data_IF_973413883193
#
_entry.id   IF_973413883193
#
_cell.length_a   1.000
_cell.length_b   1.000
_cell.length_c   1.000
_cell.angle_alpha   90.00
_cell.angle_beta   90.00
_cell.angle_gamma   90.00
#
_symmetry.space_group_name_H-M   'P 1'
#
loop_
_entity.id
_entity.type
_entity.pdbx_description
1 polymer ?
#
# COMPACT_ATOMS: atom_id res chain seq x y z
N UNK A 1 -22.14 6.37 1.34
CA UNK A 1 -21.26 6.48 2.72
C UNK A 1 -21.27 5.07 2.55
N UNK A 2 -19.93 4.53 2.30
CA UNK A 2 -19.69 3.03 2.36
C UNK A 2 -19.00 2.48 3.21
N UNK A 3 -19.25 1.55 3.61
CA UNK A 3 -18.22 0.81 5.08
C UNK A 3 -17.99 -0.64 4.65
N UNK A 4 -16.29 -0.49 4.86
CA UNK A 4 -15.98 -2.11 4.93
C UNK A 4 -15.19 -2.76 6.39
N UNK A 5 -15.60 -3.41 6.77
CA UNK A 5 -14.73 -4.28 7.90
C UNK A 5 -13.26 -5.14 7.49
N UNK A 6 -12.37 -4.53 7.62
CA UNK A 6 -10.73 -5.43 7.23
C UNK A 6 -10.29 -5.81 8.84
N UNK A 7 -11.27 -6.35 9.83
CA UNK A 7 -10.54 -7.12 10.73
C UNK A 7 -9.84 -8.58 10.17
N UNK A 8 -9.15 -9.03 10.88
CA UNK A 8 -8.37 -10.15 10.41
C UNK A 8 -7.64 -10.27 9.24
N UNK A 9 -7.37 -8.65 8.69
CA UNK A 9 -7.23 -8.85 7.56
C UNK A 9 -5.84 -8.13 7.60
N UNK A 10 -4.41 -9.06 7.19
CA UNK A 10 -3.15 -8.47 7.37
C UNK A 10 -2.68 -7.38 6.71
N UNK A 11 -1.73 -6.55 6.62
CA UNK A 11 -1.59 -5.09 6.47
C UNK A 11 -0.48 -5.83 4.76
N UNK A 12 -0.46 -5.24 3.70
CA UNK A 12 -1.46 -4.04 3.48
C UNK A 12 -2.34 -4.06 2.95
N UNK A 13 -3.59 -5.10 2.94
CA UNK A 13 -4.79 -5.48 2.25
C UNK A 13 -5.75 -4.45 2.77
N UNK A 14 -6.12 -3.91 4.22
CA UNK A 14 -7.25 -2.96 5.02
C UNK A 14 -6.93 -1.73 3.65
N UNK A 15 -5.26 -1.06 3.88
CA UNK A 15 -5.08 0.07 3.14
C UNK A 15 -5.23 0.01 1.20
N UNK A 16 -5.42 -1.12 0.28
CA UNK A 16 -5.71 -1.84 -0.81
C UNK A 16 -7.29 -1.71 -1.10
N UNK A 17 -8.23 -2.00 0.13
CA UNK A 17 -9.31 -2.07 0.14
C UNK A 17 -10.05 -0.37 0.25
N UNK A 18 -9.68 0.24 0.91
CA UNK A 18 -9.67 1.12 1.32
C UNK A 18 -8.90 2.22 -0.09
N UNK A 19 -8.17 1.97 -1.22
CA UNK A 19 -7.94 2.55 -2.36
C UNK A 19 -8.81 2.97 -3.33
N UNK A 20 -9.04 1.16 -3.02
CA UNK A 20 -10.05 0.46 -3.96
C UNK A 20 -11.44 1.39 -4.11
N UNK A 21 -12.17 1.71 -2.29
CA UNK A 21 -13.34 2.36 -2.38
C UNK A 21 -13.50 3.79 -2.91
N UNK A 22 -11.87 4.65 -2.38
CA UNK A 22 -11.85 5.69 -2.74
C UNK A 22 -11.77 6.28 -4.47
N UNK A 23 -11.40 5.39 -5.20
CA UNK A 23 -11.26 5.53 -6.34
C UNK A 23 -12.94 5.37 -6.98
N UNK A 24 -13.57 3.98 -6.52
CA UNK A 24 -14.93 3.61 -6.65
C UNK A 24 -15.76 4.89 -6.80
N UNK A 25 -15.64 5.60 -5.22
CA UNK A 25 -16.51 6.34 -4.44
C UNK A 25 -15.88 7.53 -3.81
N UNK A 26 -15.44 8.58 -5.04
CA UNK A 26 -14.94 9.80 -4.61
C UNK A 26 -15.55 10.73 -3.86
N UNK A 27 -16.45 10.85 -4.23
CA UNK A 27 -17.67 11.74 -3.51
C UNK A 27 -18.44 11.25 -2.21
N UNK A 28 -17.89 10.47 -1.55
CA UNK A 28 -18.86 9.30 -0.90
C UNK A 28 -17.73 9.52 0.63
N UNK A 29 -18.45 9.55 1.71
CA UNK A 29 -17.70 9.05 3.34
C UNK A 29 -17.56 7.84 2.99
N UNK A 30 -16.12 7.06 3.45
CA UNK A 30 -16.21 5.85 3.60
C UNK A 30 -15.03 5.96 5.12
N UNK A 31 -16.23 4.00 5.87
CA UNK A 31 -15.65 4.13 7.09
C UNK A 31 -14.80 2.43 6.88
N UNK A 32 -13.58 2.73 7.55
CA UNK A 32 -12.41 1.20 7.45
C UNK A 32 -12.82 0.63 8.95
N UNK A 33 -13.16 -0.47 9.34
CA UNK A 33 -13.11 -0.96 10.63
C UNK A 33 -11.79 -2.07 10.67
N UNK A 34 -10.90 -1.68 11.23
CA UNK A 34 -9.83 -2.51 11.70
C UNK A 34 -9.45 -2.90 12.99
N UNK A 35 -8.73 -3.98 13.59
CA UNK A 35 -8.43 -4.83 14.52
C UNK A 35 -7.09 -4.72 15.28
N UNK A 36 -6.36 -3.77 14.92
CA UNK A 36 -5.08 -3.49 15.20
C UNK A 36 -4.23 -1.54 14.98
N UNK A 37 -3.37 -1.52 15.46
CA UNK A 37 -3.01 0.07 15.67
C UNK A 37 -2.11 0.05 13.92
N UNK A 38 -1.10 -0.92 13.87
CA UNK A 38 -0.58 -0.53 12.31
C UNK A 38 -1.53 -0.32 11.13
N UNK A 39 -2.53 -1.41 11.42
CA UNK A 39 -3.86 -0.72 10.47
C UNK A 39 -4.51 0.02 10.35
N UNK A 40 -4.59 0.69 11.27
CA UNK A 40 -5.34 2.36 11.77
C UNK A 40 -4.10 3.33 11.19
N UNK A 41 -2.92 3.44 11.81
CA UNK A 41 -2.45 4.26 11.07
C UNK A 41 -1.83 4.13 9.66
N UNK A 42 -1.80 3.02 9.05
CA UNK A 42 -1.66 2.81 7.71
C UNK A 42 -2.77 3.35 6.41
N UNK A 43 -4.04 3.17 7.15
CA UNK A 43 -5.34 3.59 6.44
C UNK A 43 -5.14 4.88 6.60
N UNK A 44 -5.16 5.57 8.31
CA UNK A 44 -5.73 7.24 8.76
C UNK A 44 -4.00 7.07 7.38
N UNK A 45 -3.02 7.41 7.01
CA UNK A 45 -2.07 7.75 6.14
C UNK A 45 -2.11 7.93 4.55
N UNK A 46 -3.29 7.07 4.21
CA UNK A 46 -3.65 6.94 3.37
C UNK A 46 -4.76 7.81 2.50
N UNK A 47 -5.39 7.99 3.15
CA UNK A 47 -6.30 8.84 3.39
C UNK A 47 -6.13 10.25 3.44
N UNK A 48 -5.13 10.39 4.51
CA UNK A 48 -4.45 11.96 4.44
C UNK A 48 -3.49 12.42 3.05
N UNK A 49 -2.99 11.32 2.58
CA UNK A 49 -1.98 11.54 1.46
C UNK A 49 -3.32 11.64 0.11
N UNK A 50 -4.37 11.55 0.09
CA UNK A 50 -5.55 11.50 -1.12
C UNK A 50 -5.94 12.93 -0.59
N UNK A 51 -5.76 13.60 0.43
CA UNK A 51 -6.18 14.78 0.65
C UNK A 51 -7.35 14.74 1.46
N UNK A 52 -7.91 13.44 2.07
CA UNK A 52 -9.01 13.21 3.07
C UNK A 52 -9.13 14.02 4.10
N UNK A 53 -9.86 14.76 4.54
CA UNK A 53 -10.28 14.29 6.22
C UNK A 53 -10.89 13.52 6.60
N UNK A 54 -9.35 12.98 7.85
CA UNK A 54 -9.76 12.13 8.26
C UNK A 54 -10.39 11.23 9.91
N UNK A 55 -11.69 11.11 10.35
CA UNK A 55 -11.60 11.25 11.83
C UNK A 55 -11.50 9.74 12.31
N UNK A 56 -11.68 9.41 14.00
CA UNK A 56 -11.06 7.85 14.13
C UNK A 56 -11.83 8.05 15.16
N UNK A 57 -12.72 6.49 15.20
CA UNK A 57 -13.54 6.33 16.75
C UNK A 57 -13.11 4.89 17.14
N UNK A 58 -12.39 4.59 18.59
CA UNK A 58 -12.08 3.49 18.99
C UNK A 58 -12.85 2.72 19.83
N UNK A 59 -13.08 1.45 19.43
CA UNK A 59 -14.34 0.65 19.68
C UNK A 59 -13.71 -0.03 20.96
N UNK A 60 -14.72 -0.72 21.71
CA UNK A 60 -14.60 -1.36 23.20
C UNK A 60 -14.18 -2.76 22.91
N UNK A 61 -13.84 -3.12 21.91
CA UNK A 61 -13.59 -4.38 21.27
C UNK A 61 -11.92 -4.15 20.99
N UNK A 62 -11.60 -3.35 20.97
CA UNK A 62 -9.49 -2.72 21.05
C UNK A 62 -9.73 -2.87 19.05
N UNK A 63 -11.18 -2.82 18.55
CA UNK A 63 -11.46 -2.36 17.04
C UNK A 63 -11.05 -1.06 17.33
N UNK A 64 -11.00 -0.03 15.84
CA UNK A 64 -10.62 1.20 15.16
C UNK A 64 -11.63 1.62 13.84
N UNK A 65 -12.88 2.93 13.89
CA UNK A 65 -13.45 2.77 13.00
C UNK A 65 -12.53 4.20 12.15
N UNK A 66 -11.97 3.71 10.98
CA UNK A 66 -11.43 5.26 10.21
C UNK A 66 -12.53 5.83 9.07
N UNK A 67 -12.90 7.02 9.61
CA UNK A 67 -13.63 7.12 8.65
C UNK A 67 -13.09 8.51 7.32
N UNK A 68 -13.02 8.48 6.42
CA UNK A 68 -12.33 9.53 5.37
C UNK A 68 -13.84 10.26 4.94
N UNK A 69 -13.53 11.49 4.39
CA UNK A 69 -14.38 12.53 4.27
C UNK A 69 -13.99 13.01 2.91
N UNK A 70 -14.21 12.94 1.75
CA UNK A 70 -13.30 13.85 0.90
C UNK A 70 -13.77 15.57 1.43
N UNK A 71 -12.10 16.39 1.38
CA UNK A 71 -12.00 17.01 1.45
C UNK A 71 -12.73 18.21 0.78
N UNK A 72 -13.96 18.83 1.48
CA UNK A 72 -13.96 20.28 0.75
C UNK A 72 -13.14 21.35 0.48
N UNK A 73 -12.21 21.63 -0.29
CA UNK A 73 -11.68 22.39 -0.86
C UNK A 73 -11.63 23.91 0.02
N UNK A 74 -10.64 24.36 1.81
CA UNK A 74 -10.30 25.42 2.01
C UNK A 74 -8.94 25.22 2.21
N UNK A 75 -8.36 25.42 0.67
CA UNK A 75 -6.73 25.96 1.15
C UNK A 75 -6.23 26.61 2.22
N UNK A 76 -5.98 26.69 3.38
CA UNK A 76 -5.09 27.47 4.22
C UNK A 76 -4.25 26.94 4.90
N UNK A 77 -2.75 27.18 4.08
CA UNK A 77 -1.80 27.00 4.94
C UNK A 77 -1.11 25.72 5.35
N UNK A 78 -0.01 25.24 5.20
CA UNK A 78 1.28 24.81 5.12
C UNK A 78 1.95 23.65 4.78
N UNK A 79 3.06 24.72 4.50
CA UNK A 79 4.37 24.23 2.88
C UNK A 79 3.28 22.79 2.36
N UNK A 80 2.72 23.19 1.07
CA UNK A 80 2.84 21.78 0.01
C UNK A 80 3.78 22.29 -0.81
N UNK A 81 5.32 21.10 -0.68
CA UNK A 81 5.82 21.31 -2.03
C UNK A 81 4.85 20.97 -2.90
N UNK A 82 5.10 22.11 -3.85
CA UNK A 82 3.90 21.53 -5.37
C UNK A 82 5.26 20.07 -5.97
N UNK A 83 4.60 18.69 -5.71
CA UNK A 83 4.02 17.70 -6.57
C UNK A 83 3.26 17.97 -8.05
N UNK A 84 3.51 18.90 -8.98
CA UNK A 84 2.76 18.51 -9.69
C UNK A 84 3.36 16.95 -9.74
N UNK A 85 1.87 16.44 -10.66
CA UNK A 85 1.78 15.62 -11.58
C UNK A 85 3.14 15.15 -12.37
N UNK A 86 4.36 14.85 -11.48
CA UNK A 86 5.08 14.57 -12.50
C UNK A 86 4.87 12.67 -12.76
N UNK A 87 5.25 12.53 -14.58
CA UNK A 87 5.34 10.94 -14.64
C UNK A 87 6.44 10.38 -13.62
N UNK A 88 6.37 9.94 -12.56
CA UNK A 88 7.44 9.94 -11.83
C UNK A 88 7.49 8.60 -11.86
N UNK A 89 8.66 8.44 -12.73
CA UNK A 89 9.35 6.69 -13.04
C UNK A 89 10.01 6.09 -12.12
N UNK A 90 9.40 5.53 -11.35
CA UNK A 90 10.10 4.52 -10.15
C UNK A 90 10.97 3.18 -10.61
N UNK A 91 11.96 3.28 -10.72
CA UNK A 91 12.70 1.69 -11.19
C UNK A 91 13.47 1.50 -9.91
N UNK A 92 13.12 -0.11 -9.59
CA UNK A 92 13.58 -1.01 -8.57
C UNK A 92 14.33 -1.89 -8.90
N UNK A 93 15.53 -1.65 -8.17
CA UNK A 93 16.77 -2.53 -8.62
C UNK A 93 16.69 -4.03 -7.61
N UNK A 94 16.77 -4.80 -7.67
CA UNK A 94 17.00 -5.92 -7.05
C UNK A 94 18.22 -7.08 -7.24
N UNK A 95 19.25 -6.70 -6.36
CA UNK A 95 20.57 -7.34 -6.46
C UNK A 95 20.22 -8.77 -5.77
N UNK A 96 20.14 -9.15 -4.84
CA UNK A 96 19.32 -10.37 -4.39
C UNK A 96 18.09 -10.66 -4.08
N UNK A 97 18.44 -12.02 -3.52
CA UNK A 97 16.92 -12.88 -3.66
C UNK A 97 16.35 -12.65 -2.10
N UNK A 98 16.97 -12.08 -1.45
CA UNK A 98 16.59 -12.43 0.03
C UNK A 98 17.03 -10.98 0.32
N UNK A 99 16.12 -10.38 1.63
CA UNK A 99 16.17 -8.83 2.55
C UNK A 99 17.04 -9.15 3.72
N UNK A 100 17.83 -8.31 3.28
CA UNK A 100 19.01 -8.19 4.86
C UNK A 100 19.60 -9.39 4.74
N UNK A 101 20.74 -9.37 5.59
CA UNK A 101 21.78 -10.39 5.90
C UNK A 101 21.48 -11.27 6.98
N UNK A 102 20.24 -11.33 8.09
CA UNK A 102 19.87 -11.62 9.24
C UNK A 102 19.47 -13.14 8.90
N UNK A 103 18.30 -13.61 9.66
CA UNK A 103 17.73 -14.62 9.58
C UNK A 103 17.67 -14.85 8.12
N UNK A 104 17.42 -16.37 7.08
CA UNK A 104 17.25 -16.47 5.91
C UNK A 104 15.90 -16.50 5.55
N UNK A 105 15.39 -17.30 6.69
CA UNK A 105 13.75 -17.72 6.20
C UNK A 105 12.39 -16.29 6.33
N UNK A 106 13.11 -15.53 7.47
CA UNK A 106 12.74 -14.10 7.62
C UNK A 106 13.01 -13.08 6.12
N UNK A 107 14.12 -13.33 6.14
CA UNK A 107 14.51 -12.25 4.62
C UNK A 107 13.91 -13.19 3.37
N UNK A 108 13.43 -14.12 3.52
CA UNK A 108 13.03 -14.25 1.75
C UNK A 108 11.50 -14.35 2.23
N UNK A 109 10.84 -14.44 3.16
CA UNK A 109 9.15 -13.57 3.77
C UNK A 109 9.30 -12.70 3.46
N UNK A 110 10.58 -11.65 3.95
CA UNK A 110 10.18 -9.85 3.54
C UNK A 110 10.55 -9.87 2.54
N UNK A 111 11.12 -10.87 1.40
CA UNK A 111 11.39 -10.54 -0.22
C UNK A 111 10.08 -10.78 -0.49
N UNK A 112 9.38 -11.89 -0.35
CA UNK A 112 8.15 -12.29 -0.98
C UNK A 112 7.44 -11.16 -0.71
N UNK A 113 6.86 -10.44 0.37
CA UNK A 113 6.48 -9.30 0.94
C UNK A 113 6.62 -8.12 -0.32
N UNK A 114 7.83 -7.57 -0.61
CA UNK A 114 7.99 -6.62 -0.58
C UNK A 114 7.80 -6.70 -2.17
N UNK A 115 7.92 -7.68 -2.98
CA UNK A 115 7.40 -8.03 -4.66
C UNK A 115 6.01 -7.87 -4.75
N UNK A 116 5.22 -8.37 -3.44
CA UNK A 116 3.37 -8.37 -3.61
C UNK A 116 3.08 -7.21 -3.75
N UNK A 117 4.04 -6.19 -2.24
CA UNK A 117 3.45 -4.85 -2.66
C UNK A 117 4.07 -3.61 -3.45
N UNK A 118 5.04 -3.85 -4.93
CA UNK A 118 5.31 -3.64 -5.68
C UNK A 118 4.23 -3.34 -6.74
N UNK A 119 3.13 -3.97 -7.11
CA UNK A 119 2.03 -3.98 -7.35
C UNK A 119 0.78 -2.34 -7.30
N UNK A 120 1.33 -2.09 -5.95
CA UNK A 120 0.56 -0.99 -5.56
C UNK A 120 1.15 0.83 -6.06
N UNK A 121 2.08 0.21 -6.66
CA UNK A 121 2.84 1.69 -6.82
C UNK A 121 2.31 2.29 -8.64
N UNK A 122 1.08 1.15 -8.57
CA UNK A 122 0.46 1.79 -10.09
C UNK A 122 1.35 2.05 -11.00
N UNK A 123 1.11 3.36 -11.86
CA UNK A 123 1.85 3.52 -12.98
C UNK A 123 2.73 4.32 -12.58
N UNK A 124 3.47 4.52 -11.53
CA UNK A 124 4.44 4.74 -10.52
C UNK A 124 5.88 4.15 -11.39
N UNK A 125 4.78 2.65 -10.95
CA UNK A 125 6.14 1.25 -11.07
C UNK A 125 6.70 1.50 -12.47
N UNK A 126 7.73 2.11 -12.77
CA UNK A 126 8.67 2.05 -14.57
C UNK A 126 9.12 1.13 -14.68
N UNK A 127 10.08 0.05 -13.95
CA UNK A 127 11.01 -0.89 -14.42
C UNK A 127 11.47 -1.81 -12.74
N UNK A 128 11.63 -2.97 -13.10
CA UNK A 128 12.23 -3.22 -12.24
C UNK A 128 13.32 -4.59 -12.85
N UNK A 129 14.64 -4.13 -12.33
CA UNK A 129 15.69 -4.26 -12.78
C UNK A 129 16.24 -5.95 -12.10
N UNK A 130 16.02 -7.24 -12.16
CA UNK A 130 16.80 -8.35 -11.67
C UNK A 130 18.26 -8.06 -11.67
N UNK A 131 19.29 -8.64 -10.53
CA UNK A 131 20.52 -9.09 -10.80
C UNK A 131 21.22 -10.04 -9.78
N UNK A 132 21.97 -10.31 -10.45
CA UNK A 132 23.35 -11.32 -9.56
C UNK A 132 22.09 -12.38 -9.16
N UNK A 133 22.04 -12.00 -7.20
CA UNK A 133 21.08 -12.80 -6.74
C UNK A 133 19.66 -13.08 -6.78
N UNK A 134 19.31 -11.73 -7.21
CA UNK A 134 17.85 -11.14 -8.00
C UNK A 134 16.87 -12.03 -8.92
N UNK A 135 17.84 -12.30 -10.29
CA UNK A 135 18.05 -13.34 -10.76
C UNK A 135 16.84 -14.76 -10.48
N UNK A 136 17.01 -15.33 -9.36
CA UNK A 136 16.56 -16.04 -8.90
C UNK A 136 15.15 -15.98 -8.28
N UNK A 137 14.59 -14.75 -7.85
CA UNK A 137 13.24 -14.32 -7.41
C UNK A 137 12.77 -14.50 -9.18
N UNK A 138 13.15 -14.98 -10.72
CA UNK A 138 12.24 -14.96 -11.83
C UNK A 138 12.49 -16.44 -12.15
N UNK A 139 12.86 -17.64 -11.58
CA UNK A 139 12.62 -18.77 -11.84
C UNK A 139 11.77 -19.47 -11.94
N UNK A 140 11.30 -20.68 -12.45
CA UNK A 140 10.14 -21.44 -12.36
C UNK A 140 9.58 -21.91 -10.84
N UNK A 141 10.73 -22.02 -9.76
CA UNK A 141 10.15 -22.56 -8.46
C UNK A 141 10.30 -21.21 -7.50
N UNK A 142 10.58 -20.19 -7.94
CA UNK A 142 10.15 -18.86 -7.33
C UNK A 142 8.99 -18.59 -6.45
N UNK A 143 8.74 -18.74 -5.75
CA UNK A 143 7.32 -18.33 -4.83
C UNK A 143 6.67 -17.21 -5.59
N UNK A 144 7.28 -16.40 -5.69
CA UNK A 144 6.62 -14.52 -6.11
C UNK A 144 7.21 -14.64 -7.61
N UNK A 145 7.17 -15.70 -8.64
CA UNK A 145 7.54 -16.06 -10.14
C UNK A 145 6.08 -15.28 -10.68
N UNK A 146 4.93 -15.33 -9.99
CA UNK A 146 3.64 -15.22 -10.61
C UNK A 146 3.26 -13.84 -9.97
N UNK A 147 3.30 -13.40 -9.51
CA UNK A 147 3.77 -11.53 -8.90
C UNK A 147 4.56 -10.89 -9.52
N UNK A 148 5.54 -11.15 -10.13
CA UNK A 148 6.53 -10.67 -11.34
C UNK A 148 6.11 -11.26 -12.81
N UNK A 149 4.92 -12.25 -12.81
CA UNK A 149 4.36 -11.97 -13.96
C UNK A 149 3.17 -10.91 -14.20
N UNK A 150 2.37 -10.68 -12.99
CA UNK A 150 1.45 -10.06 -12.82
C UNK A 150 1.98 -8.46 -13.59
N UNK A 151 3.21 -8.47 -12.52
CA UNK A 151 3.67 -7.05 -13.08
C UNK A 151 4.36 -6.24 -14.29
N UNK A 152 4.73 -7.56 -15.09
CA UNK A 152 4.74 -7.43 -16.61
C UNK A 152 3.90 -7.42 -17.23
N UNK A 153 2.54 -7.08 -17.06
CA UNK A 153 1.22 -7.33 -17.58
C UNK A 153 0.79 -6.25 -17.26
N UNK A 154 1.18 -4.92 -16.47
CA UNK A 154 0.55 -3.33 -16.41
C UNK A 154 1.87 -2.58 -17.03
#
# INVERSE_FOLDING_TARGET
MQKRDCRGIPCPQPVLITKELVEQHPDELIEIRVDNEASRENVERFFKSQGWDVSIRNGADGTFFITGAPGTCDISHGQTSEYTDSDQKILVFIPANIFGSGDRELGKALMKNFILTLGEMGTDLWRIILVNGGVRLAVKDSPVLDALKKLEQN
#
